data_IF_874995305267
#
_entry.id   IF_874995305267
#
_cell.length_a   1.000
_cell.length_b   1.000
_cell.length_c   1.000
_cell.angle_alpha   90.00
_cell.angle_beta   90.00
_cell.angle_gamma   90.00
#
_symmetry.space_group_name_H-M   'P 1'
#
loop_
_entity.id
_entity.type
_entity.pdbx_description
1 polymer ?
#
# COMPACT_ATOMS: atom_id res chain seq x y z
N UNK A 1 1.64 12.08 19.47
CA UNK A 1 0.78 11.55 17.48
C UNK A 1 0.15 12.61 17.67
N UNK A 2 0.08 13.39 16.36
CA UNK A 2 -0.99 14.59 16.52
C UNK A 2 -1.75 14.23 15.29
N UNK A 3 -3.21 14.67 15.79
CA UNK A 3 -4.43 14.15 15.53
C UNK A 3 -4.70 14.41 14.15
N UNK A 4 -4.15 15.45 13.68
CA UNK A 4 -4.16 16.01 12.03
C UNK A 4 -3.17 16.46 11.78
N UNK A 5 -2.61 16.47 10.07
CA UNK A 5 -1.35 17.27 9.68
C UNK A 5 -1.41 18.29 9.27
N UNK A 6 -2.99 19.36 9.97
CA UNK A 6 -3.07 20.62 10.06
C UNK A 6 -2.94 21.16 11.57
N UNK A 7 -2.26 20.70 12.13
CA UNK A 7 -2.09 21.00 13.84
C UNK A 7 -0.78 21.33 14.06
N UNK A 8 -1.35 22.31 14.49
CA UNK A 8 -0.06 24.05 14.15
C UNK A 8 1.35 23.50 14.98
N UNK A 9 1.43 22.49 16.14
CA UNK A 9 2.07 21.85 16.60
C UNK A 9 3.07 21.21 16.03
N UNK A 10 2.33 19.86 14.99
CA UNK A 10 3.49 19.54 14.10
C UNK A 10 4.54 20.34 13.44
N UNK A 11 3.65 21.59 12.78
CA UNK A 11 4.38 22.88 11.86
C UNK A 11 5.79 23.16 13.09
N UNK A 12 5.29 23.47 14.34
CA UNK A 12 6.30 23.98 15.47
C UNK A 12 7.23 22.57 15.96
N UNK A 13 7.66 21.50 15.18
CA UNK A 13 8.05 20.82 15.77
C UNK A 13 8.88 19.62 14.49
N UNK A 14 8.47 20.35 12.97
CA UNK A 14 9.14 19.98 11.78
C UNK A 14 10.77 20.37 11.56
N UNK A 15 12.08 19.72 11.32
CA UNK A 15 12.98 20.54 10.69
C UNK A 15 13.03 21.39 9.57
N UNK A 16 11.87 21.29 8.66
CA UNK A 16 11.66 22.19 7.77
C UNK A 16 10.38 22.16 7.47
N UNK A 17 9.62 23.51 6.73
CA UNK A 17 7.99 23.41 6.28
C UNK A 17 8.66 23.83 4.76
N UNK A 18 7.96 23.40 4.13
CA UNK A 18 7.73 24.00 2.47
C UNK A 18 6.27 24.09 1.87
N UNK A 19 6.15 24.78 1.07
CA UNK A 19 5.39 25.09 0.60
C UNK A 19 4.51 23.47 -0.32
N UNK A 20 3.42 23.81 -0.62
CA UNK A 20 2.74 22.70 -1.33
C UNK A 20 3.53 22.07 -2.49
N UNK A 21 3.65 23.28 -3.54
CA UNK A 21 4.67 23.25 -4.72
C UNK A 21 5.79 22.37 -4.28
N UNK A 22 6.46 22.79 -3.50
CA UNK A 22 8.10 22.60 -2.90
C UNK A 22 7.74 21.20 -2.67
N UNK A 23 6.54 20.80 -1.92
CA UNK A 23 6.73 19.30 -1.70
C UNK A 23 6.43 18.35 -2.75
N UNK A 24 5.96 18.80 -3.49
CA UNK A 24 5.87 17.58 -5.17
C UNK A 24 7.16 18.20 -6.13
N UNK A 25 8.10 19.43 -5.49
CA UNK A 25 9.08 19.31 -6.18
C UNK A 25 10.41 18.87 -5.67
N UNK A 26 9.65 17.98 -4.69
CA UNK A 26 11.17 17.44 -3.84
C UNK A 26 11.03 15.99 -4.35
N UNK A 27 9.84 15.68 -4.97
CA UNK A 27 9.32 14.28 -5.10
C UNK A 27 10.47 13.80 -6.69
N UNK A 28 10.91 14.83 -7.78
CA UNK A 28 11.96 14.96 -8.60
C UNK A 28 13.46 14.20 -7.91
N UNK A 29 13.89 15.07 -6.52
CA UNK A 29 14.74 14.38 -6.65
C UNK A 29 14.81 12.29 -5.57
N UNK A 30 13.94 12.45 -6.15
CA UNK A 30 13.64 10.70 -5.45
C UNK A 30 13.43 10.61 -4.09
N UNK A 31 12.56 9.60 -3.48
CA UNK A 31 12.64 8.83 -2.42
C UNK A 31 12.48 7.66 -2.26
N UNK A 32 13.27 7.12 -0.93
CA UNK A 32 13.83 5.61 -0.73
C UNK A 32 12.42 5.12 -0.52
N UNK A 33 11.47 5.14 0.04
CA UNK A 33 10.35 4.58 -0.20
C UNK A 33 8.90 5.48 0.16
N UNK A 34 7.36 4.91 0.29
CA UNK A 34 6.52 5.57 0.05
C UNK A 34 5.36 4.85 0.21
N UNK A 35 4.69 5.01 0.97
CA UNK A 35 3.19 4.08 1.82
C UNK A 35 2.11 4.81 1.14
N UNK A 36 1.21 3.69 0.28
CA UNK A 36 0.35 4.09 -0.24
C UNK A 36 -1.24 2.82 0.03
N UNK A 37 -2.03 3.52 -0.17
CA UNK A 37 -3.03 2.31 -0.50
C UNK A 37 -4.45 2.81 -1.35
N UNK A 38 -5.45 1.78 -1.65
CA UNK A 38 -6.17 2.60 -2.74
C UNK A 38 -7.66 1.79 -1.94
N UNK A 39 -8.88 2.11 -3.47
CA UNK A 39 -9.86 1.70 -3.41
C UNK A 39 -10.00 -0.04 -3.96
N UNK A 40 -8.85 -0.24 -5.08
CA UNK A 40 -8.52 -1.54 -5.45
C UNK A 40 -7.30 -1.82 -5.53
N UNK A 41 -6.92 -3.19 -5.31
CA UNK A 41 -5.67 -3.48 -5.69
C UNK A 41 -5.61 -4.79 -6.88
N UNK A 42 -4.48 -4.69 -7.36
CA UNK A 42 -4.73 -6.49 -8.54
C UNK A 42 -3.42 -7.40 -8.21
N UNK A 43 -3.37 -8.37 -8.60
CA UNK A 43 -2.31 -9.57 -8.42
C UNK A 43 -0.97 -9.13 -8.64
N UNK A 44 -0.64 -8.09 -9.52
CA UNK A 44 0.35 -7.06 -10.27
C UNK A 44 0.77 -6.04 -8.57
N UNK A 45 -0.32 -5.68 -7.68
CA UNK A 45 -0.06 -4.70 -6.35
C UNK A 45 0.07 -2.93 -7.65
N UNK A 46 -0.50 -2.86 -9.08
CA UNK A 46 -1.77 -1.42 -9.41
C UNK A 46 -2.88 -1.26 -8.33
N UNK A 47 -2.81 -0.01 -8.36
CA UNK A 47 -3.74 0.38 -7.71
C UNK A 47 -4.82 1.29 -7.99
N UNK A 48 -6.23 1.52 -7.60
CA UNK A 48 -7.21 2.11 -8.42
C UNK A 48 -7.34 3.01 -7.15
N UNK A 49 -7.49 4.58 -7.76
CA UNK A 49 -8.35 5.10 -6.93
C UNK A 49 -8.94 6.29 -7.66
N UNK A 50 -9.45 6.17 -9.13
CA UNK A 50 -9.87 6.71 -9.47
C UNK A 50 -12.03 6.35 -9.79
N UNK A 51 -11.88 5.27 -9.96
CA UNK A 51 -13.29 4.77 -9.86
C UNK A 51 -13.29 3.54 -9.38
N UNK A 52 -14.46 3.08 -9.31
CA UNK A 52 -15.21 1.50 -9.18
C UNK A 52 -16.08 1.26 -9.62
N UNK A 53 -16.12 0.76 -10.75
CA UNK A 53 -17.49 0.14 -11.20
C UNK A 53 -17.75 1.33 -12.60
N UNK A 54 -18.76 0.56 -13.53
CA UNK A 54 -19.01 2.00 -14.80
C UNK A 54 -18.05 2.03 -15.14
N UNK A 55 -18.06 3.38 -15.63
CA UNK A 55 -16.70 4.32 -16.61
C UNK A 55 -16.52 5.17 -15.80
N UNK A 56 -14.95 5.93 -16.76
CA UNK A 56 -14.48 7.34 -15.87
C UNK A 56 -15.38 8.09 -15.78
N UNK A 57 -16.64 8.41 -16.81
CA UNK A 57 -17.20 9.52 -16.90
C UNK A 57 -18.56 9.15 -15.76
N UNK A 58 -19.32 7.97 -15.76
CA UNK A 58 -20.08 7.65 -14.98
C UNK A 58 -20.10 6.25 -14.15
N UNK A 59 -19.01 6.61 -13.06
CA UNK A 59 -18.74 5.27 -12.15
C UNK A 59 -19.74 5.38 -11.19
N UNK A 60 -19.97 4.15 -10.30
CA UNK A 60 -20.23 4.01 -9.51
C UNK A 60 -20.02 4.08 -8.50
N UNK A 61 -18.76 4.56 -7.84
CA UNK A 61 -17.99 4.93 -7.09
C UNK A 61 -17.10 5.79 -7.73
N UNK A 62 -16.88 7.11 -7.12
CA UNK A 62 -15.47 7.93 -7.56
C UNK A 62 -14.98 8.44 -6.53
N UNK A 63 -13.54 7.51 -6.69
CA UNK A 63 -12.45 7.85 -5.95
C UNK A 63 -11.62 9.16 -6.01
N UNK A 64 -10.82 9.62 -4.76
CA UNK A 64 -10.17 10.84 -4.89
C UNK A 64 -9.19 11.01 -6.04
N UNK A 65 -8.50 10.15 -6.77
CA UNK A 65 -7.37 10.04 -8.22
C UNK A 65 -6.38 10.18 -7.81
N UNK A 66 -5.53 10.68 -8.69
CA UNK A 66 -3.89 10.24 -8.04
C UNK A 66 -3.45 11.41 -7.59
N UNK A 67 -3.48 12.34 -6.28
CA UNK A 67 -3.28 13.30 -5.77
C UNK A 67 -1.47 12.96 -5.35
N UNK A 68 -1.03 11.76 -5.16
CA UNK A 68 0.52 11.14 -4.59
C UNK A 68 1.23 10.27 -5.45
N UNK A 69 0.60 10.31 -6.66
CA UNK A 69 1.01 9.33 -8.50
C UNK A 69 2.96 9.77 -8.04
N UNK A 70 2.90 10.81 -8.26
CA UNK A 70 4.47 11.57 -8.32
C UNK A 70 5.62 10.78 -7.71
N UNK A 71 5.06 10.61 -6.16
CA UNK A 71 6.11 9.79 -5.08
C UNK A 71 5.88 8.43 -5.74
N UNK A 72 5.43 7.64 -5.81
CA UNK A 72 5.39 6.35 -6.36
C UNK A 72 6.24 5.50 -6.95
N UNK A 73 6.18 7.17 -8.16
CA UNK A 73 6.92 6.68 -9.31
C UNK A 73 8.48 7.31 -9.12
N UNK A 74 8.61 8.07 -8.49
CA UNK A 74 9.95 8.93 -7.93
C UNK A 74 10.77 7.76 -6.45
N UNK A 75 9.93 7.32 -6.07
CA UNK A 75 10.44 6.68 -4.77
C UNK A 75 11.43 5.46 -5.01
N UNK A 76 12.31 4.76 -4.73
CA UNK A 76 13.13 3.12 -5.33
C UNK A 76 11.86 2.31 -4.90
N UNK A 77 11.21 2.21 -3.96
CA UNK A 77 9.93 1.69 -3.57
C UNK A 77 8.92 2.05 -2.79
N UNK A 78 7.75 1.41 -3.16
CA UNK A 78 6.52 1.79 -2.30
C UNK A 78 5.86 0.59 -1.57
N UNK A 79 5.48 0.58 -0.63
CA UNK A 79 4.57 -0.04 0.61
C UNK A 79 2.88 0.22 0.11
N UNK A 80 2.17 -0.86 -0.06
CA UNK A 80 0.80 -1.00 0.14
C UNK A 80 0.00 -1.20 1.26
N UNK A 81 -0.81 -0.53 2.12
CA UNK A 81 -0.97 -0.59 3.25
C UNK A 81 -2.82 -0.22 3.55
N UNK A 82 -3.57 -1.26 2.83
CA UNK A 82 -4.94 -1.12 2.87
C UNK A 82 -5.43 -1.17 4.41
N UNK A 83 -6.14 -0.50 4.59
CA UNK A 83 -7.12 -0.91 6.37
C UNK A 83 -8.38 -1.69 5.63
N UNK A 84 -8.59 -2.60 4.56
CA UNK A 84 -9.43 -3.76 4.13
C UNK A 84 -9.09 -4.84 3.21
N UNK A 85 -9.32 -5.98 3.60
CA UNK A 85 -9.01 -6.89 3.07
C UNK A 85 -10.04 -7.69 2.61
N UNK A 86 -10.90 -7.57 1.52
CA UNK A 86 -11.60 -8.62 1.10
C UNK A 86 -11.63 -8.51 -0.46
N UNK A 87 -12.11 -9.28 -1.16
CA UNK A 87 -12.64 -9.28 -2.56
C UNK A 87 -12.83 -8.36 -3.65
N UNK A 88 -13.41 -7.11 -2.61
CA UNK A 88 -13.79 -5.89 -3.40
C UNK A 88 -12.58 -4.99 -3.38
N UNK A 89 -11.82 -4.85 -2.33
CA UNK A 89 -10.44 -4.28 -2.35
C UNK A 89 -9.28 -5.12 -3.14
N UNK A 90 -9.06 -6.25 -3.21
CA UNK A 90 -8.23 -7.21 -4.08
C UNK A 90 -8.92 -7.76 -5.30
N UNK A 91 -8.69 -7.59 -5.93
CA UNK A 91 -9.54 -7.69 -7.26
C UNK A 91 -8.78 -8.62 -8.33
N UNK A 92 -9.05 -9.35 -9.19
CA UNK A 92 -7.99 -10.21 -10.22
C UNK A 92 -7.55 -8.94 -11.61
N UNK A 93 -8.45 -7.65 -11.44
CA UNK A 93 -7.85 -6.86 -12.59
C UNK A 93 -8.47 -5.44 -11.85
N UNK A 94 -8.00 -4.22 -11.34
CA UNK A 94 -8.37 -2.90 -11.23
C UNK A 94 -9.09 -2.61 -12.73
N UNK A 95 -10.23 -1.82 -11.90
CA UNK A 95 -11.08 -0.92 -13.09
C UNK A 95 -10.21 0.22 -13.87
N UNK A 96 -9.48 0.57 -13.31
CA UNK A 96 -8.30 1.72 -13.36
C UNK A 96 -7.17 1.76 -12.66
N UNK A 97 -6.07 2.01 -13.34
CA UNK A 97 -4.94 1.79 -12.66
C UNK A 97 -4.13 3.23 -12.65
N UNK A 98 -4.66 3.94 -11.66
CA UNK A 98 -4.22 4.97 -11.62
C UNK A 98 -2.76 5.14 -10.61
N UNK A 99 -2.02 4.28 -9.72
CA UNK A 99 -0.95 4.27 -9.90
C UNK A 99 -0.53 2.49 -9.97
N UNK A 100 0.46 2.67 -11.41
CA UNK A 100 0.83 1.13 -11.71
C UNK A 100 2.30 0.50 -10.94
N UNK A 101 1.63 -0.57 -10.41
CA UNK A 101 2.89 -1.38 -9.28
C UNK A 101 3.83 -2.32 -10.43
N UNK A 102 3.36 -3.33 -10.97
CA UNK A 102 4.48 -4.57 -12.17
C UNK A 102 3.35 -4.19 -13.31
N UNK A 103 2.12 -3.82 -13.12
CA UNK A 103 1.52 -3.55 -14.33
C UNK A 103 1.00 -4.87 -14.79
N UNK A 104 1.30 -5.88 -15.97
CA UNK A 104 0.85 -7.08 -15.96
C UNK A 104 2.47 -8.14 -16.26
N UNK A 105 3.09 -7.68 -15.27
CA UNK A 105 4.25 -8.09 -14.92
C UNK A 105 5.56 -7.94 -15.88
N UNK A 106 6.80 -8.29 -15.23
CA UNK A 106 8.18 -7.51 -15.75
C UNK A 106 8.53 -6.86 -17.53
N UNK A 107 7.54 -7.39 -18.44
CA UNK A 107 8.09 -6.98 -19.73
C UNK A 107 7.55 -5.77 -19.45
N UNK A 108 5.92 -6.01 -19.07
CA UNK A 108 5.25 -4.43 -19.55
C UNK A 108 6.16 -3.44 -18.47
N UNK A 109 6.17 -3.77 -17.21
CA UNK A 109 6.95 -3.11 -16.56
C UNK A 109 8.28 -2.14 -17.62
N UNK A 110 8.70 -3.12 -18.14
CA UNK A 110 9.69 -2.64 -18.91
C UNK A 110 9.41 -1.74 -20.27
N UNK A 111 8.20 -2.33 -20.65
CA UNK A 111 8.19 -2.01 -22.05
C UNK A 111 7.66 -0.28 -21.76
N UNK A 112 6.79 -0.24 -20.37
CA UNK A 112 6.33 1.56 -19.88
C UNK A 112 7.47 2.25 -19.55
N UNK A 113 8.40 1.68 -19.27
CA UNK A 113 9.63 2.31 -18.99
C UNK A 113 9.96 2.75 -17.51
N UNK A 114 8.84 1.59 -16.51
CA UNK A 114 8.98 1.90 -15.13
C UNK A 114 10.22 1.40 -14.48
N UNK A 115 11.18 2.40 -14.12
CA UNK A 115 12.58 1.79 -13.49
C UNK A 115 12.71 1.58 -11.48
N UNK A 116 11.82 2.20 -11.39
CA UNK A 116 12.06 2.06 -9.60
C UNK A 116 11.55 0.16 -9.22
N UNK A 117 11.58 -0.09 -8.03
CA UNK A 117 11.46 -1.58 -8.04
C UNK A 117 9.80 -1.64 -7.97
N UNK A 118 9.10 -0.80 -7.85
CA UNK A 118 7.28 -1.14 -7.37
C UNK A 118 6.93 -1.48 -6.15
N UNK A 119 5.93 -2.16 -6.39
CA UNK A 119 5.82 -2.29 -4.67
C UNK A 119 6.30 -3.67 -4.18
N UNK A 120 6.79 -3.18 -2.56
CA UNK A 120 7.72 -4.60 -2.19
C UNK A 120 7.11 -5.57 -1.39
N UNK A 121 5.80 -4.47 -0.17
CA UNK A 121 4.92 -5.22 0.46
C UNK A 121 3.81 -4.89 0.39
N UNK A 122 2.89 -5.86 0.47
CA UNK A 122 1.57 -5.45 0.67
C UNK A 122 0.97 -5.61 2.20
N UNK A 123 0.71 -4.80 3.28
CA UNK A 123 0.65 -4.90 4.58
C UNK A 123 -0.55 -4.85 4.83
N UNK A 124 -1.92 -5.82 5.53
CA UNK A 124 -3.44 -5.96 5.30
C UNK A 124 -3.58 -6.25 6.63
N UNK A 125 -4.89 -6.25 6.80
CA UNK A 125 -4.85 -6.40 8.02
C UNK A 125 -5.34 -8.02 8.80
N UNK A 126 -4.95 -8.35 7.35
CA UNK A 126 -5.02 -10.30 7.87
C UNK A 126 -3.38 -10.84 7.14
N UNK A 127 -2.85 -9.94 6.54
CA UNK A 127 -1.67 -10.98 6.31
C UNK A 127 -0.34 -10.08 5.73
N UNK A 128 0.78 -10.13 5.60
CA UNK A 128 1.71 -9.68 4.79
C UNK A 128 1.71 -10.24 3.16
N UNK A 129 1.61 -9.85 2.42
CA UNK A 129 2.02 -10.84 0.89
C UNK A 129 3.70 -9.71 -0.01
N UNK A 130 4.15 -10.62 -0.66
CA UNK A 130 5.53 -10.15 -1.53
C UNK A 130 4.90 -10.24 -2.81
N UNK A 131 5.73 -10.12 -3.89
CA UNK A 131 6.08 -10.29 -5.26
C UNK A 131 6.64 -11.47 -5.42
N UNK A 132 5.63 -12.28 -5.97
CA UNK A 132 7.15 -13.44 -6.69
C UNK A 132 8.26 -12.63 -7.66
N UNK A 133 9.63 -13.00 -7.67
CA UNK A 133 10.59 -12.25 -8.43
C UNK A 133 10.54 -12.05 -9.85
N UNK A 134 10.15 -13.71 -10.43
CA UNK A 134 9.98 -14.31 -11.25
C UNK A 134 9.20 -13.66 -12.51
N UNK A 135 7.78 -13.56 -11.88
CA UNK A 135 6.66 -13.30 -12.22
C UNK A 135 6.23 -11.77 -12.29
N UNK A 136 6.67 -11.58 -11.02
CA UNK A 136 5.93 -9.77 -9.93
C UNK A 136 4.51 -9.76 -9.37
N UNK A 137 4.13 -11.36 -9.35
CA UNK A 137 2.87 -11.69 -9.32
C UNK A 137 2.80 -11.13 -7.64
N UNK A 138 2.05 -11.40 -6.88
CA UNK A 138 1.75 -10.68 -5.84
C UNK A 138 1.28 -12.13 -4.98
N UNK A 139 1.92 -12.77 -3.78
CA UNK A 139 1.58 -14.20 -3.27
C UNK A 139 1.54 -13.49 -1.54
N UNK A 140 1.07 -14.53 -1.02
CA UNK A 140 1.02 -14.68 0.63
C UNK A 140 2.78 -15.26 0.75
N UNK A 141 3.22 -14.08 1.81
CA UNK A 141 4.00 -14.10 2.41
C UNK A 141 4.14 -14.69 3.85
N UNK A 142 3.18 -14.17 4.95
CA UNK A 142 2.71 -14.62 6.07
C UNK A 142 1.49 -13.90 6.70
N UNK A 143 0.90 -14.48 7.44
CA UNK A 143 -0.50 -14.22 7.86
C UNK A 143 -0.32 -13.59 9.55
N UNK A 144 -1.11 -13.00 9.76
CA UNK A 144 -1.38 -12.52 10.99
C UNK A 144 -1.89 -13.62 11.97
N UNK A 145 -1.56 -13.52 13.54
CA UNK A 145 -2.20 -14.05 14.26
C UNK A 145 -3.49 -13.91 14.18
N UNK A 146 -4.28 -14.77 14.61
CA UNK A 146 -5.81 -15.04 14.61
C UNK A 146 -6.43 -15.44 12.83
N UNK A 147 -5.43 -15.18 12.55
CA UNK A 147 -5.93 -15.51 10.54
C UNK A 147 -5.48 -16.81 9.80
N UNK A 148 -5.97 -17.21 8.97
CA UNK A 148 -5.39 -18.57 8.05
C UNK A 148 -5.00 -18.21 6.86
N UNK A 149 -4.07 -18.66 6.08
CA UNK A 149 -4.13 -18.72 4.62
C UNK A 149 -5.05 -19.39 4.07
N UNK A 150 -6.04 -20.10 4.32
CA UNK A 150 -7.46 -20.14 3.72
C UNK A 150 -8.17 -18.85 3.75
N UNK A 151 -8.19 -18.47 4.71
CA UNK A 151 -8.87 -16.88 4.73
C UNK A 151 -8.81 -15.70 4.26
N UNK A 152 -7.22 -15.71 4.20
CA UNK A 152 -6.87 -14.82 3.15
C UNK A 152 -7.08 -14.69 1.89
N UNK A 153 -7.18 -16.16 1.21
CA UNK A 153 -7.13 -16.66 -0.41
C UNK A 153 -9.04 -15.86 -0.19
N UNK A 154 -9.81 -16.30 0.37
CA UNK A 154 -11.09 -16.25 0.36
C UNK A 154 -11.41 -15.08 0.48
N UNK A 155 -10.66 -14.04 1.24
CA UNK A 155 -10.96 -12.38 1.46
C UNK A 155 -10.18 -11.97 -0.60
N UNK A 156 -9.18 -12.50 -0.80
CA UNK A 156 -8.65 -11.67 -1.81
C UNK A 156 -9.12 -12.68 -3.56
N UNK A 157 -9.40 -11.51 -3.98
CA UNK A 157 -10.08 -12.19 -5.64
C UNK A 157 -9.05 -12.71 -6.66
N UNK A 158 -7.76 -12.91 -6.37
CA UNK A 158 -7.02 -13.63 -7.30
C UNK A 158 -6.58 -14.56 -6.70
N UNK A 159 -5.79 -16.11 -7.17
CA UNK A 159 -5.04 -17.20 -6.66
C UNK A 159 -3.66 -16.12 -5.89
N UNK A 160 -3.03 -16.40 -4.98
CA UNK A 160 -1.79 -15.94 -4.10
C UNK A 160 -0.96 -17.22 -4.22
N UNK A 161 -1.36 -18.23 -5.02
CA UNK A 161 -0.39 -19.35 -5.41
C UNK A 161 0.44 -19.79 -3.61
N UNK A 162 -0.78 -19.90 -2.74
CA UNK A 162 0.02 -20.78 -1.64
C UNK A 162 0.22 -21.84 -1.34
N UNK A 163 1.49 -22.12 -0.76
CA UNK A 163 2.11 -23.32 -0.56
C UNK A 163 1.64 -23.25 0.98
N UNK A 164 2.33 -25.02 0.89
CA UNK A 164 1.69 -25.84 2.29
C UNK A 164 2.20 -24.81 3.89
N UNK A 165 2.92 -24.05 3.64
CA UNK A 165 3.74 -23.73 4.87
C UNK A 165 3.75 -22.65 4.85
N UNK A 166 2.82 -21.21 5.03
CA UNK A 166 2.80 -20.40 5.48
C UNK A 166 2.96 -19.93 6.69
N UNK A 167 4.08 -19.05 6.68
CA UNK A 167 4.27 -18.82 8.16
C UNK A 167 3.65 -17.97 8.82
N UNK A 168 3.60 -17.51 10.38
CA UNK A 168 2.68 -16.13 11.17
C UNK A 168 4.27 -15.72 10.91
N UNK A 169 3.30 -13.96 10.72
CA UNK A 169 4.04 -13.04 11.08
C UNK A 169 4.77 -12.58 12.72
N UNK A 170 5.69 -12.74 12.83
CA UNK A 170 6.45 -11.95 13.83
C UNK A 170 5.84 -11.08 14.74
N UNK A 171 5.07 -11.75 15.94
CA UNK A 171 4.59 -10.80 17.00
C UNK A 171 5.77 -9.53 16.83
N UNK A 172 4.72 -8.21 17.68
CA UNK A 172 5.97 -7.26 17.91
C UNK A 172 6.52 -7.55 19.23
N UNK A 173 8.29 -7.40 19.94
CA UNK A 173 8.33 -7.13 20.90
C UNK A 173 7.66 -6.46 21.61
N UNK A 174 7.91 -7.01 22.90
CA UNK A 174 7.51 -5.95 24.17
C UNK A 174 8.78 -4.70 24.49
N UNK A 175 9.36 -4.64 23.81
CA UNK A 175 10.12 -2.87 23.80
C UNK A 175 9.28 -2.11 22.43
N UNK A 176 9.12 -2.87 21.51
CA UNK A 176 7.96 -1.98 19.90
C UNK A 176 7.02 -1.94 20.68
N UNK A 177 5.89 -3.10 21.66
CA UNK A 177 4.68 -2.46 22.10
C UNK A 177 4.89 -1.32 23.18
N UNK A 178 5.98 -1.23 23.83
CA UNK A 178 6.20 -0.17 25.30
C UNK A 178 6.61 1.27 24.46
N UNK A 179 7.52 1.49 23.01
CA UNK A 179 7.67 2.38 22.42
C UNK A 179 6.78 2.80 21.65
N UNK A 180 5.59 2.00 21.00
CA UNK A 180 4.39 2.65 20.41
C UNK A 180 3.57 2.94 21.50
N UNK A 181 2.99 1.89 22.62
CA UNK A 181 2.30 2.74 23.32
C UNK A 181 2.28 4.11 24.05
N UNK A 182 3.36 4.28 24.89
CA UNK A 182 3.90 4.60 26.03
C UNK A 182 4.81 6.24 25.05
N UNK A 183 5.75 6.34 23.98
CA UNK A 183 6.34 7.14 23.22
C UNK A 183 5.64 7.70 22.20
N UNK A 184 5.01 6.70 21.09
CA UNK A 184 4.25 7.22 19.41
C UNK A 184 2.66 6.96 20.11
N UNK A 185 2.25 6.49 20.71
CA UNK A 185 0.89 6.76 20.31
C UNK A 185 0.09 7.08 21.75
N UNK A 186 0.15 7.54 22.83
CA UNK A 186 0.06 7.65 24.07
C UNK A 186 -0.99 8.32 24.43
N UNK A 187 -1.99 8.74 23.17
CA UNK A 187 -3.60 8.86 23.42
C UNK A 187 -4.40 7.84 23.10
N UNK A 188 -3.76 6.46 22.07
CA UNK A 188 -4.63 5.57 21.77
C UNK A 188 -4.96 5.87 20.33
N UNK A 189 -5.01 6.35 19.90
CA UNK A 189 -5.64 6.72 18.36
C UNK A 189 -5.13 5.84 17.45
N UNK A 190 -3.91 4.94 17.40
CA UNK A 190 -3.66 3.92 16.38
C UNK A 190 -4.09 2.40 17.31
N UNK A 191 -4.93 2.31 18.21
CA UNK A 191 -5.26 1.21 19.07
C UNK A 191 -7.25 1.41 19.02
N UNK A 192 -7.56 2.31 18.14
CA UNK A 192 -9.00 2.12 17.25
C UNK A 192 -9.74 0.89 16.86
#
# INVERSE_FOLDING_TARGET
LYPSMLDDRALGRCEAAETFIELFGHSHHGLEFFFHSGLQHDAYGNINLHHVGGTLHAPKVRGPGAANLSYCHTSTRFYICPTLHTTRNFVEKVDFVTIPGHLSGPEAKRVAGLTNEGPRFVVTPRAVLDFDPATLRMRLKSVHAGHTAAEVQRHTGFDLGITQNVPQTPLPTEEELTALRERIDKTGTLRA
#
